data_IF_482423904332
#
_entry.id   IF_482423904332
#
_cell.length_a   1.000
_cell.length_b   1.000
_cell.length_c   1.000
_cell.angle_alpha   90.00
_cell.angle_beta   90.00
_cell.angle_gamma   90.00
#
_symmetry.space_group_name_H-M   'P 1'
#
loop_
_entity.id
_entity.type
_entity.pdbx_description
1 polymer ?
#
# COMPACT_ATOMS: atom_id res chain seq x y z
N UNK A 1 11.53 18.93 -6.06
CA UNK A 1 11.98 17.88 -5.44
C UNK A 1 12.47 17.01 -6.76
N UNK A 2 13.46 16.50 -7.14
CA UNK A 2 13.99 15.63 -8.14
C UNK A 2 13.04 14.71 -8.14
N UNK A 3 12.22 14.24 -9.47
CA UNK A 3 11.74 12.69 -9.17
C UNK A 3 12.63 11.46 -9.54
N UNK A 4 13.32 11.14 -8.60
CA UNK A 4 14.41 10.13 -8.83
C UNK A 4 13.27 9.32 -8.32
N UNK A 5 13.35 8.02 -9.41
CA UNK A 5 12.81 6.36 -8.30
C UNK A 5 13.63 5.96 -7.23
N UNK A 6 12.60 5.44 -5.96
CA UNK A 6 13.94 4.59 -5.30
C UNK A 6 14.72 3.39 -6.34
N UNK A 7 15.80 3.34 -5.94
CA UNK A 7 16.69 2.17 -6.34
C UNK A 7 16.15 0.37 -6.06
N UNK A 8 15.65 -0.09 -6.98
CA UNK A 8 15.31 -1.37 -6.97
C UNK A 8 16.13 -2.72 -6.97
N UNK A 9 16.72 -3.51 -5.98
CA UNK A 9 17.58 -4.28 -6.66
C UNK A 9 16.90 -5.86 -6.09
N UNK A 10 17.19 -7.00 -6.47
CA UNK A 10 16.59 -8.32 -6.04
C UNK A 10 17.87 -8.77 -4.64
N UNK A 11 18.83 -8.01 -4.48
CA UNK A 11 19.44 -8.58 -3.76
C UNK A 11 20.42 -7.84 -2.80
N UNK A 12 21.54 -7.64 -1.60
CA UNK A 12 22.25 -6.64 -1.02
C UNK A 12 23.29 -6.33 -2.01
N UNK A 13 23.91 -7.40 -2.70
CA UNK A 13 25.13 -7.16 -3.76
C UNK A 13 24.77 -6.31 -4.66
N UNK A 14 23.26 -6.39 -4.71
CA UNK A 14 23.13 -5.43 -6.59
C UNK A 14 22.81 -3.79 -6.31
N UNK A 15 23.15 -3.32 -4.76
CA UNK A 15 23.52 -2.09 -4.22
C UNK A 15 24.81 -1.89 -4.87
N UNK A 16 25.66 -2.40 -4.71
CA UNK A 16 27.05 -2.38 -5.13
C UNK A 16 27.11 -1.21 -6.18
N UNK A 17 26.57 -1.74 -7.69
CA UNK A 17 26.32 -0.53 -8.71
C UNK A 17 25.93 0.47 -8.73
N UNK A 18 25.06 1.21 -7.59
CA UNK A 18 24.36 2.33 -7.16
C UNK A 18 25.53 2.95 -5.99
N UNK A 19 27.11 2.50 -5.88
CA UNK A 19 28.02 3.03 -5.13
C UNK A 19 27.10 2.81 -3.28
N UNK A 20 26.55 2.16 -3.11
CA UNK A 20 25.98 1.83 -1.13
C UNK A 20 27.10 0.79 -0.75
N UNK A 21 27.79 1.49 -0.20
CA UNK A 21 29.14 0.44 0.54
C UNK A 21 27.96 0.13 2.32
N UNK A 22 27.83 0.87 2.80
CA UNK A 22 27.64 0.70 4.30
C UNK A 22 26.11 1.08 4.44
N UNK A 23 25.20 0.06 4.66
CA UNK A 23 23.67 0.01 4.43
C UNK A 23 23.19 0.04 6.11
N UNK A 24 22.13 0.55 6.03
CA UNK A 24 21.11 0.32 7.57
C UNK A 24 20.23 -0.32 6.89
N UNK A 25 19.34 -2.21 7.19
CA UNK A 25 18.06 -2.38 6.40
C UNK A 25 16.76 -2.44 7.39
N UNK A 26 16.44 -2.22 7.20
CA UNK A 26 14.32 -2.42 7.92
C UNK A 26 14.10 -3.65 6.72
N UNK A 27 14.02 -4.47 7.15
CA UNK A 27 13.22 -5.66 7.12
C UNK A 27 11.69 -6.05 7.19
N UNK A 28 11.22 -6.31 6.43
CA UNK A 28 9.60 -6.42 6.52
C UNK A 28 8.76 -6.77 4.87
N UNK A 29 7.55 -7.05 5.36
CA UNK A 29 6.78 -7.55 3.82
C UNK A 29 6.49 -5.89 3.51
N UNK A 30 6.47 -4.71 4.41
CA UNK A 30 5.79 -3.53 3.64
C UNK A 30 4.32 -3.49 3.53
N UNK A 31 3.22 -4.10 3.53
CA UNK A 31 1.95 -4.16 2.85
C UNK A 31 1.14 -2.68 3.53
N UNK A 32 0.89 -2.06 2.83
CA UNK A 32 0.30 -1.15 2.73
C UNK A 32 1.25 0.55 3.48
N UNK A 33 2.13 -0.26 3.67
CA UNK A 33 3.53 0.59 4.41
C UNK A 33 2.27 1.44 5.50
N UNK A 34 1.72 0.74 6.32
CA UNK A 34 0.83 1.61 7.81
C UNK A 34 1.89 1.88 8.68
N UNK A 35 1.19 2.85 9.40
CA UNK A 35 1.95 3.60 10.95
C UNK A 35 3.11 2.57 11.41
N UNK A 36 2.77 1.57 11.77
CA UNK A 36 3.77 0.49 12.49
C UNK A 36 5.28 0.76 11.59
N UNK A 37 4.70 0.32 10.18
CA UNK A 37 6.15 0.46 9.46
C UNK A 37 6.58 1.86 9.35
N UNK A 38 5.47 3.02 9.34
CA UNK A 38 6.36 4.13 9.31
C UNK A 38 7.17 4.52 10.94
N UNK A 39 6.61 4.08 11.21
CA UNK A 39 7.58 3.83 12.76
C UNK A 39 8.88 3.39 13.02
N UNK A 40 8.93 2.08 12.15
CA UNK A 40 10.09 0.65 11.63
C UNK A 40 11.20 2.07 11.27
N UNK A 41 10.57 2.29 9.77
CA UNK A 41 11.06 3.45 8.80
C UNK A 41 11.84 4.38 9.17
N UNK A 42 11.30 5.12 10.14
CA UNK A 42 11.95 6.17 10.68
C UNK A 42 13.10 5.67 11.94
N UNK A 43 12.40 4.57 12.87
CA UNK A 43 13.84 4.51 13.34
C UNK A 43 15.24 3.86 12.90
N UNK A 44 14.94 3.31 11.41
CA UNK A 44 16.11 2.80 11.11
C UNK A 44 16.72 4.18 9.87
N UNK A 45 15.73 5.34 10.03
CA UNK A 45 16.81 6.31 9.39
C UNK A 45 17.88 7.19 10.66
N UNK A 46 16.97 7.19 11.74
CA UNK A 46 17.91 7.69 12.88
C UNK A 46 19.24 6.36 12.87
N UNK A 47 18.92 5.30 12.84
CA UNK A 47 19.83 4.74 13.16
C UNK A 47 21.16 4.96 12.05
N UNK A 48 20.35 4.60 10.59
CA UNK A 48 21.42 4.94 9.54
C UNK A 48 22.07 6.36 9.46
N UNK A 49 21.36 7.04 9.81
CA UNK A 49 22.46 8.67 10.11
C UNK A 49 23.62 8.45 11.30
N UNK A 50 22.86 7.57 12.48
CA UNK A 50 24.43 7.44 13.39
C UNK A 50 25.19 7.03 13.11
N UNK A 51 25.15 5.68 11.83
CA UNK A 51 26.14 4.87 11.65
C UNK A 51 26.45 5.14 10.64
N UNK A 52 26.30 6.22 9.56
CA UNK A 52 26.77 6.81 8.45
C UNK A 52 26.39 6.22 7.53
N UNK A 53 25.31 5.41 7.49
CA UNK A 53 24.96 4.21 6.62
C UNK A 53 23.31 4.46 5.53
N UNK A 54 23.39 3.61 4.68
CA UNK A 54 22.36 4.60 3.18
C UNK A 54 21.38 3.64 4.33
N UNK A 55 19.71 4.22 4.41
CA UNK A 55 19.03 3.50 4.84
C UNK A 55 18.34 3.01 3.94
N UNK A 56 17.89 1.50 3.78
CA UNK A 56 17.55 0.66 2.81
C UNK A 56 16.16 -0.30 3.18
N UNK A 57 15.04 -0.34 2.44
CA UNK A 57 14.07 -1.15 2.94
C UNK A 57 14.55 -2.80 2.37
N UNK A 58 14.13 -3.89 2.84
CA UNK A 58 13.94 -5.15 2.04
C UNK A 58 12.86 -5.80 2.26
N UNK A 59 11.80 -6.30 0.92
CA UNK A 59 11.05 -6.92 1.19
C UNK A 59 10.80 -8.26 0.48
N UNK A 60 9.98 -9.24 0.28
CA UNK A 60 9.80 -10.55 0.30
C UNK A 60 8.55 -10.08 -1.19
N UNK A 61 9.03 -10.85 -2.42
CA UNK A 61 8.22 -11.11 -3.74
C UNK A 61 8.45 -12.48 -4.69
N UNK A 62 7.13 -12.56 -4.61
CA UNK A 62 6.16 -12.54 -4.21
C UNK A 62 5.84 -12.47 -2.64
N UNK A 63 4.23 -11.94 -2.24
CA UNK A 63 4.24 -12.10 -0.95
C UNK A 63 4.24 -13.51 -0.47
N UNK A 64 4.52 -13.96 0.66
CA UNK A 64 5.30 -15.38 1.08
C UNK A 64 3.86 -16.14 1.19
N UNK A 65 2.73 -15.45 1.44
CA UNK A 65 1.30 -16.51 2.09
C UNK A 65 1.03 -16.98 0.15
N UNK A 66 1.65 -15.97 -0.51
CA UNK A 66 0.90 -16.29 -1.76
C UNK A 66 1.26 -17.70 -2.50
N UNK A 67 3.07 -18.13 -2.40
CA UNK A 67 3.51 -19.30 -2.52
C UNK A 67 2.98 -20.16 -1.32
N UNK A 68 2.80 -20.12 0.01
CA UNK A 68 3.10 -21.19 1.36
C UNK A 68 1.30 -21.56 1.49
N UNK A 69 0.61 -20.41 1.30
CA UNK A 69 -0.80 -20.33 1.60
C UNK A 69 -1.64 -20.20 0.40
N UNK A 70 -1.81 -20.19 -1.13
CA UNK A 70 -2.24 -20.01 -2.23
C UNK A 70 -3.35 -18.93 -1.97
N UNK A 71 -4.35 -20.10 -1.39
CA UNK A 71 -6.23 -20.40 -0.71
C UNK A 71 -6.22 -19.40 0.03
N UNK A 72 -5.49 -19.31 0.79
CA UNK A 72 -5.81 -17.74 1.95
C UNK A 72 -5.00 -16.52 2.11
N UNK A 73 -4.14 -16.54 0.55
CA UNK A 73 -3.44 -15.25 0.46
C UNK A 73 -4.48 -13.98 0.29
N UNK A 74 -3.84 -13.02 1.24
CA UNK A 74 -4.52 -11.68 1.32
C UNK A 74 -4.33 -11.28 -0.12
N UNK A 75 -5.29 -10.25 -0.29
CA UNK A 75 -5.29 -9.21 -1.29
C UNK A 75 -4.41 -7.79 -1.06
N UNK A 76 -3.30 -6.98 -1.16
CA UNK A 76 -2.34 -6.36 -1.01
C UNK A 76 -3.42 -5.41 -1.46
N UNK A 77 -2.74 -4.86 0.03
CA UNK A 77 -3.32 -3.28 -0.08
C UNK A 77 -2.80 -2.27 -0.84
N UNK A 78 -1.62 -2.12 -1.44
CA UNK A 78 -1.31 -1.69 -2.63
C UNK A 78 -0.25 -2.29 -3.64
N UNK A 79 -0.25 -2.05 -4.67
CA UNK A 79 0.76 -2.42 -5.81
C UNK A 79 2.33 -2.54 -4.82
N UNK A 80 3.75 -2.87 -5.56
CA UNK A 80 4.40 -3.04 -5.73
C UNK A 80 5.06 -1.35 -6.10
N UNK A 81 4.74 -0.94 -7.02
CA UNK A 81 5.23 0.09 -7.32
C UNK A 81 4.83 1.13 -6.57
N UNK A 82 3.55 0.90 -5.53
CA UNK A 82 3.11 2.46 -5.05
C UNK A 82 3.94 2.33 -3.16
N UNK A 83 3.82 0.42 -3.09
CA UNK A 83 4.82 0.43 -2.01
C UNK A 83 6.20 1.25 -2.07
N UNK A 84 7.00 1.14 -3.40
CA UNK A 84 8.38 1.17 -3.67
C UNK A 84 8.14 2.35 -3.58
N UNK A 85 7.21 3.86 -4.32
CA UNK A 85 7.51 5.13 -3.91
C UNK A 85 6.93 5.78 -2.36
N UNK A 86 6.20 4.74 -1.44
CA UNK A 86 5.70 5.20 0.14
C UNK A 86 7.17 5.23 0.47
N UNK A 87 8.09 3.80 0.33
CA UNK A 87 9.51 4.13 0.71
C UNK A 87 10.20 5.00 0.80
N UNK A 88 10.27 5.41 -0.58
CA UNK A 88 10.86 6.55 -0.89
C UNK A 88 10.65 7.72 -0.23
N UNK A 89 9.39 7.74 -0.45
CA UNK A 89 8.71 9.14 0.37
C UNK A 89 8.97 9.30 2.20
N UNK A 90 8.62 7.96 2.82
CA UNK A 90 9.80 7.56 4.08
C UNK A 90 11.27 7.53 4.35
N UNK A 91 11.35 8.21 3.17
CA UNK A 91 13.19 8.20 3.19
C UNK A 91 14.06 7.02 3.01
N UNK A 92 14.10 5.46 2.30
CA UNK A 92 14.49 4.80 1.69
C UNK A 92 15.56 5.02 0.66
N UNK A 93 16.44 4.76 0.22
CA UNK A 93 17.61 5.24 -0.92
C UNK A 93 17.16 4.06 -1.67
N UNK A 94 17.07 2.99 -1.20
CA UNK A 94 16.43 1.68 -1.77
C UNK A 94 15.62 0.91 -1.73
N UNK A 95 15.04 -0.43 -2.21
CA UNK A 95 14.73 -1.34 -2.16
C UNK A 95 15.00 -2.64 -2.49
N UNK A 96 15.36 -3.96 -1.72
CA UNK A 96 15.76 -4.89 -1.82
C UNK A 96 14.52 -6.01 -1.81
N UNK A 97 14.39 -6.08 -3.14
CA UNK A 97 12.99 -7.18 -3.32
C UNK A 97 13.41 -8.62 -3.60
N UNK A 98 13.43 -9.34 -2.54
CA UNK A 98 13.77 -10.44 -2.42
C UNK A 98 13.17 -11.79 -2.90
N UNK A 99 13.75 -12.25 -4.18
CA UNK A 99 12.61 -13.12 -4.57
C UNK A 99 12.02 -14.74 -3.62
N UNK A 100 11.00 -14.42 -3.30
CA UNK A 100 10.13 -15.48 -2.47
C UNK A 100 10.06 -16.82 -3.29
N UNK A 101 11.03 -17.46 -3.14
CA UNK A 101 10.78 -19.07 -3.81
C UNK A 101 10.50 -20.29 -2.93
N UNK A 102 10.02 -21.52 -3.37
CA UNK A 102 10.28 -22.62 -2.07
C UNK A 102 10.79 -22.61 -1.58
N UNK A 103 12.43 -23.00 -2.17
CA UNK A 103 13.81 -23.32 -1.71
C UNK A 103 14.45 -21.78 -0.82
N UNK A 104 13.77 -20.53 -0.95
CA UNK A 104 14.21 -19.72 -0.37
C UNK A 104 13.09 -19.79 0.92
N UNK A 105 12.34 -20.11 0.93
CA UNK A 105 11.54 -20.47 2.09
C UNK A 105 11.62 -21.67 3.24
N UNK A 106 12.29 -22.47 2.72
CA UNK A 106 13.05 -23.22 3.37
C UNK A 106 14.47 -23.53 3.79
N UNK A 107 15.18 -22.33 3.79
CA UNK A 107 16.29 -21.64 4.46
C UNK A 107 15.82 -21.74 6.17
N UNK A 108 16.84 -22.40 6.50
CA UNK A 108 17.29 -22.12 8.37
C UNK A 108 17.72 -20.55 8.59
N UNK A 109 17.42 -20.18 9.69
CA UNK A 109 17.68 -19.04 9.92
C UNK A 109 19.22 -18.12 9.59
N UNK A 110 20.23 -19.32 10.06
CA UNK A 110 21.72 -18.82 9.25
C UNK A 110 21.83 -18.40 7.71
N UNK A 111 21.65 -19.81 7.05
CA UNK A 111 21.44 -19.37 5.60
C UNK A 111 20.72 -18.15 5.03
N UNK A 112 19.70 -17.78 5.78
CA UNK A 112 18.64 -16.60 5.87
C UNK A 112 20.01 -15.62 5.86
N UNK A 113 20.11 -15.04 6.92
CA UNK A 113 20.78 -14.55 7.18
C UNK A 113 22.91 -14.24 6.13
N UNK A 114 22.85 -15.27 6.28
CA UNK A 114 24.26 -15.11 4.95
C UNK A 114 23.61 -15.30 3.49
N UNK A 115 22.43 -15.30 2.73
CA UNK A 115 22.38 -15.30 1.77
C UNK A 115 21.66 -13.84 1.55
N UNK A 116 20.74 -13.37 2.18
CA UNK A 116 20.09 -11.98 2.40
C UNK A 116 20.66 -10.69 2.55
N UNK A 117 21.94 -11.16 3.66
CA UNK A 117 22.26 -9.72 4.72
C UNK A 117 23.71 -9.80 4.52
N UNK A 118 24.27 -10.74 4.70
CA UNK A 118 25.71 -11.04 4.30
C UNK A 118 26.40 -11.48 2.74
N UNK A 119 25.24 -11.94 1.81
CA UNK A 119 25.98 -12.30 0.44
C UNK A 119 26.69 -11.28 -0.05
N UNK A 120 27.35 -9.97 -0.05
CA UNK A 120 28.24 -9.14 -0.63
C UNK A 120 29.37 -9.02 0.52
N UNK A 121 30.54 -9.15 -0.48
CA UNK A 121 31.87 -8.22 -0.42
C UNK A 121 31.97 -6.78 0.13
N UNK A 122 31.00 -6.66 -1.05
CA UNK A 122 31.30 -4.85 -1.08
C UNK A 122 30.30 -4.35 -0.16
N UNK A 123 29.15 -4.93 0.38
CA UNK A 123 27.71 -3.66 0.68
C UNK A 123 28.11 -4.50 2.55
N UNK A 124 27.96 -3.76 3.12
CA UNK A 124 28.57 -4.10 4.69
C UNK A 124 27.15 -3.23 5.59
N UNK A 125 26.70 -4.71 6.33
CA UNK A 125 25.34 -4.55 7.04
C UNK A 125 26.02 -3.84 8.14
N UNK A 126 25.52 -2.47 8.38
CA UNK A 126 25.81 -1.71 9.57
C UNK A 126 24.34 -1.80 10.67
N UNK A 127 23.23 -1.77 10.50
CA UNK A 127 22.54 -1.91 11.15
C UNK A 127 20.90 -2.58 10.75
N UNK A 128 20.29 -3.04 11.44
CA UNK A 128 19.12 -4.15 10.80
C UNK A 128 18.12 -3.63 12.14
N UNK A 129 16.98 -3.57 11.62
CA UNK A 129 15.64 -2.88 12.31
C UNK A 129 14.20 -3.98 11.92
N UNK A 130 13.59 -4.39 12.64
CA UNK A 130 12.80 -5.43 12.14
C UNK A 130 11.90 -5.09 13.58
N UNK A 131 10.05 -5.21 12.94
CA UNK A 131 9.46 -5.49 13.54
C UNK A 131 9.50 -6.58 14.78
N UNK A 132 9.12 -6.02 16.36
CA UNK A 132 9.31 -6.84 17.49
C UNK A 132 8.87 -8.82 17.29
N UNK A 133 7.97 -8.91 16.93
CA UNK A 133 7.26 -9.99 16.38
C UNK A 133 7.85 -10.50 15.37
N UNK A 134 8.51 -9.75 14.26
CA UNK A 134 9.02 -10.53 13.29
C UNK A 134 10.02 -11.77 13.07
N UNK A 135 9.35 -12.96 12.38
CA UNK A 135 9.69 -13.51 12.47
C UNK A 135 10.51 -14.38 10.93
N UNK A 136 11.51 -15.46 10.68
CA UNK A 136 12.04 -15.66 9.41
C UNK A 136 12.69 -17.32 9.73
N UNK A 137 13.19 -17.22 8.30
CA UNK A 137 13.73 -18.83 8.14
C UNK A 137 12.48 -19.65 7.79
N UNK A 138 13.22 -20.87 7.79
CA UNK A 138 11.79 -21.95 7.57
C UNK A 138 11.04 -22.56 9.16
N UNK A 139 9.76 -22.20 8.44
CA UNK A 139 8.94 -22.22 9.71
C UNK A 139 8.50 -20.96 10.57
N UNK A 140 9.39 -20.00 10.53
CA UNK A 140 9.56 -19.25 11.14
C UNK A 140 10.09 -19.16 12.44
N UNK A 141 11.26 -19.66 12.31
CA UNK A 141 11.99 -20.61 13.13
C UNK A 141 13.41 -19.23 14.01
N UNK A 142 13.40 -18.06 12.82
CA UNK A 142 14.31 -17.47 13.91
C UNK A 142 13.33 -16.04 14.25
N UNK A 143 13.70 -15.61 15.07
CA UNK A 143 13.20 -14.55 15.87
C UNK A 143 14.11 -13.30 15.71
N UNK A 144 13.90 -12.33 17.19
CA UNK A 144 14.77 -11.33 17.08
C UNK A 144 15.64 -11.61 18.34
N UNK A 145 15.52 -12.84 19.25
CA UNK A 145 16.78 -13.28 19.58
C UNK A 145 17.81 -13.56 18.96
N UNK A 146 17.32 -14.40 18.14
CA UNK A 146 18.73 -14.95 16.92
C UNK A 146 18.95 -13.71 16.52
N UNK A 147 18.24 -12.97 16.12
CA UNK A 147 19.16 -11.47 15.54
C UNK A 147 19.78 -11.04 16.67
N UNK A 148 19.82 -10.47 17.48
CA UNK A 148 20.13 -10.12 18.20
C UNK A 148 21.67 -11.09 19.20
N UNK A 149 21.50 -12.33 18.61
CA UNK A 149 23.31 -12.88 18.98
C UNK A 149 23.94 -12.86 17.77
N UNK A 150 23.11 -12.70 16.35
CA UNK A 150 24.05 -12.72 14.87
C UNK A 150 24.58 -11.19 15.17
N UNK A 151 24.11 -10.46 15.80
CA UNK A 151 24.38 -9.05 16.01
C UNK A 151 26.02 -8.56 16.23
N UNK A 152 25.71 -9.51 17.64
CA UNK A 152 26.97 -9.30 18.39
C UNK A 152 28.46 -9.86 18.13
N UNK A 153 27.75 -11.22 17.43
CA UNK A 153 28.52 -12.23 16.81
C UNK A 153 29.33 -11.31 15.33
N UNK A 154 28.50 -11.10 14.83
CA UNK A 154 29.09 -10.42 13.10
C UNK A 154 29.22 -8.47 13.70
N UNK A 155 29.14 -8.02 14.56
CA UNK A 155 29.49 -6.56 14.49
C UNK A 155 28.50 -5.52 13.99
N UNK A 156 27.14 -5.76 14.17
CA UNK A 156 26.35 -4.49 13.19
C UNK A 156 25.46 -4.22 14.69
N UNK A 157 24.57 -2.91 14.51
CA UNK A 157 23.59 -2.95 15.51
C UNK A 157 22.02 -3.34 14.95
N UNK A 158 21.81 -3.69 16.00
CA UNK A 158 20.14 -4.36 15.66
C UNK A 158 18.86 -3.56 16.80
N UNK A 159 18.36 -3.22 16.42
CA UNK A 159 17.22 -2.89 16.74
C UNK A 159 15.38 -3.79 16.45
N UNK A 160 14.80 -4.20 17.59
CA UNK A 160 13.18 -4.46 17.29
C UNK A 160 12.58 -3.78 17.70
N UNK A 161 11.84 -3.29 16.73
CA UNK A 161 10.79 -2.01 17.01
C UNK A 161 9.50 -2.18 17.51
N UNK A 162 8.70 -2.41 18.64
CA UNK A 162 7.66 -2.61 19.18
C UNK A 162 6.73 -1.92 18.29
N UNK A 163 5.60 -2.58 18.28
CA UNK A 163 4.37 -2.46 17.67
C UNK A 163 3.57 -0.87 17.42
N UNK A 164 3.54 -1.04 16.63
CA UNK A 164 2.16 0.55 17.13
C UNK A 164 1.14 0.19 17.20
N UNK A 165 -0.14 0.43 18.12
CA UNK A 165 -1.05 0.28 18.75
C UNK A 165 -2.19 1.75 18.04
N UNK A 166 -3.62 1.50 17.73
CA UNK A 166 -4.54 2.08 17.69
C UNK A 166 -5.27 1.93 18.66
N UNK A 167 -6.16 2.50 19.62
CA UNK A 167 -6.82 2.14 20.81
C UNK A 167 -6.80 0.80 21.13
N UNK A 168 -5.37 0.59 21.44
CA UNK A 168 -5.39 -0.77 22.11
C UNK A 168 -4.95 -2.10 20.92
N UNK A 169 -5.62 -1.98 19.78
CA UNK A 169 -5.12 -2.74 19.09
C UNK A 169 -4.11 -2.66 18.41
N UNK A 170 -3.40 -3.93 17.88
CA UNK A 170 -1.93 -3.91 17.13
C UNK A 170 -2.74 -3.17 15.68
N UNK A 171 -1.61 -2.15 15.14
CA UNK A 171 -1.66 -1.81 13.62
C UNK A 171 -1.12 -2.83 12.92
N UNK A 172 -1.69 -3.44 11.98
CA UNK A 172 -1.18 -4.28 11.30
C UNK A 172 -2.11 -4.04 9.81
N UNK A 173 -1.52 -4.79 8.88
CA UNK A 173 -2.58 -5.05 7.40
C UNK A 173 -3.66 -5.62 7.33
N UNK A 174 -3.84 -6.96 8.20
CA UNK A 174 -4.61 -7.56 8.64
C UNK A 174 -6.03 -6.77 9.33
N UNK A 175 -5.50 -6.13 10.32
CA UNK A 175 -6.73 -4.75 10.58
C UNK A 175 -7.07 -3.80 9.69
N UNK A 176 -6.07 -3.55 8.89
CA UNK A 176 -6.72 -2.44 7.98
C UNK A 176 -7.78 -3.08 6.66
N UNK A 177 -7.23 -4.66 6.39
CA UNK A 177 -7.62 -5.21 5.31
C UNK A 177 -9.42 -5.05 5.76
N UNK A 178 -9.83 -5.41 7.06
CA UNK A 178 -10.67 -5.62 7.86
C UNK A 178 -11.63 -4.24 7.57
N UNK A 179 -11.07 -3.38 7.91
CA UNK A 179 -11.44 -1.83 7.98
C UNK A 179 -12.09 -1.46 6.40
N UNK A 180 -11.28 -1.76 5.37
CA UNK A 180 -11.61 -1.39 4.67
C UNK A 180 -12.56 -1.89 3.72
N UNK A 181 -12.57 -3.74 4.04
CA UNK A 181 -13.88 -4.84 3.64
C UNK A 181 -15.34 -4.41 4.25
N UNK A 182 -15.17 -3.38 5.75
CA UNK A 182 -16.57 -3.25 6.46
C UNK A 182 -17.09 -1.77 6.11
N UNK A 183 -15.93 -1.12 5.37
CA UNK A 183 -16.09 0.33 4.86
C UNK A 183 -15.87 1.42 5.64
N UNK A 184 -15.45 0.94 7.16
CA UNK A 184 -14.57 2.04 7.35
C UNK A 184 -13.04 2.13 7.60
N UNK A 185 -13.65 3.27 6.45
CA UNK A 185 -12.42 4.48 5.89
C UNK A 185 -11.70 5.23 6.34
N UNK A 186 -12.26 6.17 7.64
CA UNK A 186 -11.71 6.46 8.57
C UNK A 186 -10.73 5.72 10.06
N UNK A 187 -11.00 4.67 9.85
CA UNK A 187 -10.16 3.81 10.48
C UNK A 187 -9.00 3.12 10.02
N UNK A 188 -9.73 3.07 8.78
CA UNK A 188 -8.44 2.04 8.13
C UNK A 188 -7.46 3.82 7.37
N UNK A 189 -7.60 4.64 7.16
CA UNK A 189 -7.04 6.07 7.11
C UNK A 189 -5.99 6.05 8.49
N UNK A 190 -6.46 5.68 9.42
CA UNK A 190 -5.92 6.04 10.96
C UNK A 190 -5.01 5.68 11.17
N UNK A 191 -5.38 4.08 10.59
CA UNK A 191 -3.77 2.88 10.63
C UNK A 191 -2.72 3.32 10.17
N UNK A 192 -3.51 3.66 8.57
CA UNK A 192 -2.58 3.30 7.67
C UNK A 192 -1.15 4.99 7.89
N UNK A 193 -1.98 5.74 8.64
CA UNK A 193 -1.39 7.21 8.56
C UNK A 193 -2.02 8.34 8.07
N UNK A 194 -2.57 7.21 6.72
CA UNK A 194 -2.60 8.48 5.24
C UNK A 194 -3.77 8.22 4.69
N UNK A 195 -4.39 9.14 3.90
CA UNK A 195 -5.55 8.34 2.64
C UNK A 195 -5.21 7.08 2.05
N UNK A 196 -6.50 5.88 2.12
CA UNK A 196 -6.41 4.70 1.15
C UNK A 196 -6.78 5.57 -0.02
N UNK A 197 -6.16 4.63 -0.76
CA UNK A 197 -5.90 5.28 -2.20
C UNK A 197 -6.41 4.02 -3.33
N UNK A 198 -7.28 4.04 -4.07
CA UNK A 198 -7.27 3.40 -5.59
C UNK A 198 -7.01 4.58 -6.45
N UNK A 199 -5.72 3.47 -7.20
CA UNK A 199 -5.12 4.43 -8.29
C UNK A 199 -5.11 3.30 -9.13
N UNK A 200 -5.41 4.49 -10.80
CA UNK A 200 -6.40 3.61 -12.17
C UNK A 200 -6.41 4.65 -12.75
N UNK A 201 -6.14 4.30 -14.46
CA UNK A 201 -6.29 4.41 -15.52
C UNK A 201 -7.86 5.32 -16.13
N UNK A 202 -8.09 6.76 -16.30
CA UNK A 202 -9.61 7.12 -16.55
C UNK A 202 -10.33 5.99 -18.12
N UNK A 203 -10.79 4.92 -18.12
CA UNK A 203 -11.30 4.34 -19.92
C UNK A 203 -12.48 4.31 -19.79
N UNK A 204 -13.03 4.80 -21.29
CA UNK A 204 -14.55 4.65 -21.24
C UNK A 204 -14.87 3.79 -20.61
N UNK A 205 -16.06 3.94 -20.33
CA UNK A 205 -17.43 3.46 -19.85
C UNK A 205 -18.24 2.79 -20.91
N UNK A 206 -19.31 2.21 -20.61
CA UNK A 206 -20.31 1.75 -21.49
C UNK A 206 -21.33 2.55 -21.18
N UNK A 207 -21.01 4.26 -21.28
CA UNK A 207 -21.54 5.31 -21.76
C UNK A 207 -22.96 5.11 -21.49
N UNK A 208 -23.53 4.78 -20.38
CA UNK A 208 -25.36 4.50 -20.04
C UNK A 208 -26.05 6.15 -19.49
N UNK A 209 -24.62 5.79 -18.46
CA UNK A 209 -25.28 6.65 -17.19
C UNK A 209 -24.97 8.17 -17.53
N UNK A 210 -23.73 8.28 -17.71
CA UNK A 210 -23.55 9.92 -16.86
C UNK A 210 -23.68 10.98 -18.13
N UNK A 211 -23.52 10.89 -19.47
CA UNK A 211 -24.40 11.63 -20.33
C UNK A 211 -25.69 11.91 -20.53
N UNK A 212 -26.26 11.13 -20.24
CA UNK A 212 -27.68 11.35 -19.89
C UNK A 212 -28.38 12.25 -18.78
N UNK A 213 -27.67 12.58 -18.01
CA UNK A 213 -27.70 13.02 -16.30
C UNK A 213 -27.20 14.44 -16.00
N UNK A 214 -26.58 14.86 -16.76
CA UNK A 214 -25.79 16.07 -16.30
C UNK A 214 -24.46 15.80 -15.32
N UNK A 215 -24.65 14.62 -15.11
CA UNK A 215 -23.37 14.38 -14.13
C UNK A 215 -22.44 13.11 -14.60
N UNK A 216 -21.53 13.88 -15.78
CA UNK A 216 -20.41 12.82 -16.36
C UNK A 216 -19.38 12.37 -14.80
N UNK A 217 -19.51 11.12 -15.61
CA UNK A 217 -18.71 9.90 -14.36
C UNK A 217 -17.23 9.06 -15.32
N UNK A 218 -16.70 9.46 -14.45
CA UNK A 218 -15.30 8.83 -15.13
C UNK A 218 -14.90 7.75 -14.54
N UNK A 219 -14.53 6.12 -15.67
CA UNK A 219 -14.60 5.02 -15.31
C UNK A 219 -13.16 4.98 -15.29
N UNK A 220 -12.84 4.69 -13.48
CA UNK A 220 -11.15 4.11 -12.89
C UNK A 220 -11.26 2.77 -13.13
N UNK A 221 -10.29 2.27 -14.35
CA UNK A 221 -9.80 0.96 -13.97
C UNK A 221 -8.74 0.85 -13.44
N UNK A 222 -9.20 0.60 -11.90
CA UNK A 222 -7.85 0.34 -10.64
C UNK A 222 -6.86 -1.26 -11.09
N UNK A 223 -5.93 -0.55 -11.55
CA UNK A 223 -4.90 -1.74 -11.36
C UNK A 223 -4.75 -2.35 -10.37
N UNK A 224 -4.52 -2.01 -9.07
CA UNK A 224 -4.39 -2.87 -7.69
C UNK A 224 -5.02 -2.23 -6.98
N UNK A 225 -5.15 -3.33 -5.77
CA UNK A 225 -5.17 -2.72 -4.31
C UNK A 225 -6.58 -3.69 -4.19
N UNK A 226 -6.66 -3.33 -2.82
CA UNK A 226 -8.21 -4.35 -1.99
C UNK A 226 -8.79 -3.21 -2.05
N UNK A 227 -10.09 -3.99 -3.32
CA UNK A 227 -11.27 -2.76 -3.33
C UNK A 227 -12.25 -2.92 -1.86
N UNK A 228 -12.52 -1.69 -1.70
CA UNK A 228 -13.99 -1.75 -0.25
C UNK A 228 -14.55 -1.86 -0.47
N UNK A 229 -15.58 -1.79 0.45
CA UNK A 229 -17.26 -2.57 0.52
C UNK A 229 -17.81 -2.00 -0.82
N UNK A 230 -18.62 -2.11 -0.85
CA UNK A 230 -19.41 -1.42 -2.16
C UNK A 230 -20.23 -0.77 -1.86
N UNK A 231 -20.73 0.58 -2.63
CA UNK A 231 -21.28 1.56 -2.12
C UNK A 231 -20.48 2.70 -2.45
N UNK A 232 -21.09 3.94 -2.19
CA UNK A 232 -20.53 5.70 -3.02
C UNK A 232 -20.22 5.48 -1.59
N UNK A 233 -18.71 6.41 -2.20
CA UNK A 233 -17.68 7.10 -0.69
C UNK A 233 -17.60 8.32 -1.18
N UNK A 234 -17.07 9.08 -0.07
CA UNK A 234 -17.20 10.73 -0.57
C UNK A 234 -15.23 10.77 -0.38
N UNK A 235 -14.50 11.43 -1.22
CA UNK A 235 -13.20 11.60 -1.40
C UNK A 235 -12.60 12.39 -2.36
N UNK A 236 -11.40 12.65 -2.88
CA UNK A 236 -10.43 13.61 -3.23
C UNK A 236 -9.70 12.94 -4.55
N UNK A 237 -10.31 12.95 -5.60
CA UNK A 237 -9.17 12.49 -6.97
C UNK A 237 -8.23 13.68 -6.91
N UNK A 238 -7.17 12.67 -6.94
CA UNK A 238 -5.81 13.26 -7.31
C UNK A 238 -5.59 12.96 -8.91
N UNK A 239 -5.08 13.87 -9.98
CA UNK A 239 -4.31 13.89 -10.74
C UNK A 239 -4.12 15.40 -11.36
N UNK A 240 -2.75 15.65 -12.22
CA UNK A 240 -2.11 16.76 -13.13
C UNK A 240 -1.71 16.87 -11.72
N UNK A 241 -1.29 16.98 -10.48
CA UNK A 241 -1.12 17.68 -9.23
C UNK A 241 -2.02 17.95 -8.67
N UNK A 242 -3.40 18.26 -9.23
CA UNK A 242 -4.25 19.18 -8.19
C UNK A 242 -5.30 18.22 -7.43
N UNK A 243 -6.20 18.70 -6.63
CA UNK A 243 -7.10 17.93 -5.78
C UNK A 243 -7.98 17.93 -6.09
N UNK A 244 -9.30 17.67 -6.24
CA UNK A 244 -10.43 17.63 -6.75
C UNK A 244 -11.59 17.28 -5.90
N UNK A 245 -12.13 17.32 -5.11
CA UNK A 245 -13.56 17.21 -4.34
C UNK A 245 -14.50 16.01 -4.97
N UNK A 246 -14.46 14.90 -5.12
CA UNK A 246 -15.22 14.19 -5.85
C UNK A 246 -16.33 12.95 -4.98
N UNK A 247 -16.96 12.30 -5.43
CA UNK A 247 -17.50 11.03 -5.13
C UNK A 247 -17.68 10.23 -5.52
N UNK A 248 -17.54 8.76 -5.67
CA UNK A 248 -17.07 7.64 -6.20
C UNK A 248 -18.13 6.58 -5.86
N UNK A 249 -18.74 6.03 -6.95
CA UNK A 249 -19.33 4.70 -6.66
C UNK A 249 -18.47 3.61 -7.30
N UNK A 250 -18.41 2.68 -6.15
CA UNK A 250 -17.35 1.49 -6.29
C UNK A 250 -18.72 0.59 -6.07
N UNK A 251 -18.51 -0.85 -7.46
CA UNK A 251 -19.14 -1.66 -7.39
C UNK A 251 -18.74 -2.81 -7.97
N UNK A 252 -19.31 -3.80 -8.13
CA UNK A 252 -18.89 -5.05 -9.46
C UNK A 252 -19.44 -4.97 -11.12
N UNK A 253 -18.76 -4.79 -11.26
CA UNK A 253 -18.74 -4.49 -13.31
C UNK A 253 -19.73 -6.29 -13.20
N UNK A 254 -20.90 -6.19 -13.99
CA UNK A 254 -21.51 -7.72 -13.96
C UNK A 254 -20.23 -8.18 -15.33
N UNK A 255 -19.86 -9.66 -14.73
CA UNK A 255 -19.33 -10.26 -14.79
C UNK A 255 -19.98 -11.11 -16.26
N UNK A 256 -19.27 -11.08 -17.35
CA UNK A 256 -19.16 -11.45 -18.71
C UNK A 256 -19.09 -12.91 -18.52
N UNK A 257 -19.81 -14.32 -18.67
CA UNK A 257 -19.36 -15.64 -18.25
C UNK A 257 -17.99 -15.95 -19.21
N UNK A 258 -16.89 -16.45 -18.86
CA UNK A 258 -15.89 -16.99 -18.66
C UNK A 258 -14.45 -15.86 -18.28
N UNK A 259 -14.71 -14.89 -17.14
CA UNK A 259 -13.58 -14.45 -16.92
C UNK A 259 -13.90 -14.32 -15.26
N UNK A 260 -12.99 -15.49 -14.48
CA UNK A 260 -13.17 -15.46 -13.38
C UNK A 260 -12.99 -14.44 -11.86
N UNK A 261 -12.42 -13.35 -12.16
CA UNK A 261 -12.36 -12.53 -11.20
C UNK A 261 -13.23 -11.13 -11.44
N UNK A 262 -13.77 -10.55 -10.19
CA UNK A 262 -14.75 -9.60 -10.20
C UNK A 262 -14.06 -8.54 -10.30
N UNK A 263 -14.20 -7.65 -11.38
CA UNK A 263 -13.25 -6.35 -11.29
C UNK A 263 -13.88 -5.63 -10.98
N UNK A 264 -13.25 -4.84 -9.85
CA UNK A 264 -14.22 -3.27 -9.51
C UNK A 264 -14.40 -2.26 -10.00
N UNK A 265 -15.66 -1.99 -10.21
CA UNK A 265 -15.71 -0.74 -11.25
C UNK A 265 -16.17 0.53 -10.21
N UNK A 266 -15.36 1.45 -10.34
CA UNK A 266 -15.90 2.52 -9.82
C UNK A 266 -14.97 3.65 -10.73
N UNK A 267 -16.81 4.36 -10.34
CA UNK A 267 -16.92 5.50 -11.20
C UNK A 267 -16.64 6.83 -10.59
N UNK A 268 -15.69 7.92 -10.71
CA UNK A 268 -16.06 9.03 -9.69
C UNK A 268 -16.29 10.60 -10.71
N UNK A 269 -17.45 10.85 -9.92
CA UNK A 269 -17.95 12.11 -10.25
C UNK A 269 -17.67 13.02 -9.62
N UNK A 270 -16.51 14.17 -10.38
CA UNK A 270 -16.07 15.26 -9.67
C UNK A 270 -16.96 16.69 -9.26
N UNK A 271 -16.79 17.32 -8.30
CA UNK A 271 -17.90 18.08 -7.46
C UNK A 271 -17.90 19.66 -7.73
N UNK A 272 -16.43 19.95 -8.44
CA UNK A 272 -16.03 21.03 -8.79
C UNK A 272 -15.80 20.96 -10.25
N UNK A 273 -16.81 20.61 -11.19
CA UNK A 273 -17.36 20.98 -12.40
C UNK A 273 -16.66 20.16 -13.24
N UNK A 274 -16.62 20.41 -14.63
CA UNK A 274 -16.36 18.74 -15.58
C UNK A 274 -15.02 18.99 -16.00
N UNK A 275 -14.25 17.80 -16.00
CA UNK A 275 -12.86 17.78 -16.81
C UNK A 275 -12.77 16.37 -17.74
N UNK A 276 -11.85 17.01 -18.68
CA UNK A 276 -11.65 16.22 -19.55
C UNK A 276 -10.39 14.91 -18.76
N UNK A 277 -11.13 14.07 -18.52
CA UNK A 277 -10.37 12.68 -17.70
C UNK A 277 -9.67 11.34 -18.31
N UNK A 278 -10.36 11.29 -19.21
CA UNK A 278 -9.88 10.09 -20.15
C UNK A 278 -8.60 10.09 -20.49
N UNK A 279 -7.94 8.99 -20.32
CA UNK A 279 -6.71 8.44 -20.34
C UNK A 279 -5.60 9.19 -19.44
N UNK A 280 -6.19 9.68 -18.23
CA UNK A 280 -5.78 10.28 -17.00
C UNK A 280 -5.35 9.11 -16.13
N UNK A 281 -4.33 9.06 -15.25
CA UNK A 281 -4.09 8.22 -14.27
C UNK A 281 -4.73 9.18 -12.62
N UNK A 282 -5.68 8.67 -12.30
CA UNK A 282 -5.67 9.04 -11.11
C UNK A 282 -6.02 8.23 -10.09
N UNK A 283 -5.15 9.04 -9.00
CA UNK A 283 -5.60 8.95 -7.31
C UNK A 283 -6.54 8.70 -7.21
N UNK A 284 -7.63 7.99 -6.57
CA UNK A 284 -8.73 8.52 -5.90
C UNK A 284 -8.74 7.80 -4.26
N UNK A 285 -8.99 9.37 -3.73
CA UNK A 285 -8.31 9.38 -1.43
C UNK A 285 -9.72 8.81 -0.85
N UNK A 286 -9.80 7.85 -0.28
CA UNK A 286 -11.13 7.71 -0.35
C UNK A 286 -11.22 8.42 1.82
N UNK A 287 -12.16 8.76 1.91
CA UNK A 287 -12.34 9.73 3.23
C UNK A 287 -13.59 9.26 3.76
N UNK A 288 -15.05 9.01 3.34
CA UNK A 288 -16.01 8.53 4.15
C UNK A 288 -16.81 6.95 3.36
N UNK A 289 -17.22 6.21 3.63
CA UNK A 289 -18.49 5.47 3.41
C UNK A 289 -20.01 6.61 3.18
N UNK A 290 -20.42 6.42 2.40
CA UNK A 290 -21.36 7.22 2.19
C UNK A 290 -22.96 6.35 2.09
N UNK A 291 -22.62 5.73 1.68
CA UNK A 291 -23.96 4.63 1.61
C UNK A 291 -23.73 3.16 1.10
N UNK A 292 -24.60 2.27 0.68
CA UNK A 292 -24.49 0.94 0.25
C UNK A 292 -25.22 1.34 -1.16
N UNK A 293 -25.08 1.02 -2.50
CA UNK A 293 -25.34 0.82 -3.60
C UNK A 293 -27.16 0.81 -3.55
N UNK A 294 -27.99 1.71 -4.45
CA UNK A 294 -29.02 1.23 -4.60
C UNK A 294 -29.88 1.34 -6.24
N UNK A 295 -30.51 0.49 -5.98
CA UNK A 295 -31.65 0.76 -7.25
C UNK A 295 -32.19 1.64 -8.16
N UNK A 296 -32.39 2.18 -8.47
CA UNK A 296 -33.45 3.45 -9.28
C UNK A 296 -34.40 3.05 -10.38
N UNK A 297 -35.82 3.48 -9.97
CA UNK A 297 -36.87 2.93 -11.29
C UNK A 297 -36.68 4.12 -12.20
N UNK A 298 -36.20 5.00 -12.00
CA UNK A 298 -36.19 5.92 -13.25
C UNK A 298 -34.55 7.02 -12.84
N UNK A 299 -34.49 7.82 -14.19
CA UNK A 299 -33.39 8.62 -13.97
C UNK A 299 -33.23 9.74 -12.98
N UNK A 300 -34.28 10.35 -12.84
CA UNK A 300 -34.57 11.42 -12.15
C UNK A 300 -34.74 11.11 -10.19
N UNK A 301 -35.01 10.07 -10.13
CA UNK A 301 -34.79 9.15 -8.84
C UNK A 301 -33.22 9.30 -8.46
N UNK A 302 -32.09 8.66 -9.56
CA UNK A 302 -31.15 8.82 -9.80
C UNK A 302 -30.20 9.85 -9.79
N UNK A 303 -30.54 10.80 -10.85
CA UNK A 303 -30.04 12.32 -10.69
C UNK A 303 -30.56 13.23 -8.67
N UNK A 304 -31.19 12.67 -8.37
CA UNK A 304 -31.82 13.11 -7.24
C UNK A 304 -30.96 13.04 -6.14
N UNK A 305 -30.35 11.71 -5.83
CA UNK A 305 -29.71 10.95 -5.10
C UNK A 305 -28.11 11.48 -5.43
N UNK A 306 -28.06 11.57 -6.32
CA UNK A 306 -26.29 11.97 -6.70
C UNK A 306 -26.04 13.40 -6.17
N UNK A 307 -27.57 13.94 -6.06
CA UNK A 307 -27.23 15.41 -5.28
C UNK A 307 -26.92 15.29 -3.96
N UNK A 308 -27.69 14.44 -3.60
CA UNK A 308 -27.80 14.02 -2.11
C UNK A 308 -26.65 13.40 -1.41
N UNK A 309 -25.46 12.80 -2.26
CA UNK A 309 -24.45 12.47 -2.32
C UNK A 309 -23.44 13.37 -2.49
N UNK A 310 -23.33 13.97 -3.02
CA UNK A 310 -22.69 15.52 -3.53
C UNK A 310 -22.44 16.54 -2.15
N UNK A 311 -24.19 16.99 -1.81
CA UNK A 311 -23.77 17.82 -0.85
C UNK A 311 -23.59 17.08 0.08
N UNK A 312 -23.72 16.07 0.90
CA UNK A 312 -23.42 15.25 2.33
C UNK A 312 -21.69 14.74 2.05
N UNK A 313 -20.99 14.24 0.80
CA UNK A 313 -19.80 14.74 0.41
C UNK A 313 -18.89 15.99 0.55
N UNK A 314 -19.57 16.89 -0.31
CA UNK A 314 -18.77 18.52 0.01
C UNK A 314 -19.07 19.19 1.70
N UNK A 315 -20.09 18.31 2.62
CA UNK A 315 -19.83 19.05 3.99
C UNK A 315 -19.15 18.28 5.10
N UNK A 316 -19.26 17.21 4.28
CA UNK A 316 -17.74 15.93 5.34
C UNK A 316 -16.68 16.60 4.91
N UNK A 317 -16.26 17.02 3.33
CA UNK A 317 -15.19 17.57 3.12
C UNK A 317 -14.34 18.96 3.74
N UNK A 318 -15.28 19.95 3.94
CA UNK A 318 -15.18 21.25 4.70
C UNK A 318 -14.87 20.65 6.08
N UNK A 319 -15.03 19.46 6.37
CA UNK A 319 -14.53 19.60 8.04
C UNK A 319 -13.52 19.01 8.37
N UNK A 320 -12.98 18.45 7.24
CA UNK A 320 -11.62 17.58 7.05
C UNK A 320 -10.99 18.19 6.49
N UNK A 321 -10.75 19.44 5.59
CA UNK A 321 -10.08 20.15 5.62
C UNK A 321 -8.88 21.39 6.25
#
# INVERSE_FOLDING_TARGET
MTDQEIICVSSIDGLKTHHMTDIAVAAGIFDGVHSGHVKLLATLKTLAAGLHADPVAMTFYPHPRELLDPRNAPPMLVSFERKAELLRLYGMKALIRIPFTREFAALKPEEFLKTSLFSSEFVRLRGLCVGSAWRFGAGGSGDTSFLARAAEERHFEFLAVEEQRDHGEVVSSTLIRRAIAEGDIPKANRLLGRRYQLIGEVRHGMGVAGSRLGHPTANLDVSSGLTPKHGVYAGIACFDGERHPAVANIGFAPTFPGYGLKKARVEIHLLDGERALYGKKIAFELLAFLREEKRFDNPEALAGQIRIDADRASRLLETLS
#
